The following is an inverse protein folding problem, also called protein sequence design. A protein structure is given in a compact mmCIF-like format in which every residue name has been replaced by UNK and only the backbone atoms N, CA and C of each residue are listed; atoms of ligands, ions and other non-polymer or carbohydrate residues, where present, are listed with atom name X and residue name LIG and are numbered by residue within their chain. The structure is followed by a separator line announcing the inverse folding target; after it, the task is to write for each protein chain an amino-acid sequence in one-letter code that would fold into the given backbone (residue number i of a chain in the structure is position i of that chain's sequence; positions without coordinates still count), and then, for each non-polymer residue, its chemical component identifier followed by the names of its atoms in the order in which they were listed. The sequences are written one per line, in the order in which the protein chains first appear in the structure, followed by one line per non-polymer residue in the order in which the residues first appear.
data_IF_296506857251
#
_entry.id   IF_296506857251
#
_cell.length_a   1.000
_cell.length_b   1.000
_cell.length_c   1.000
_cell.angle_alpha   90.00
_cell.angle_beta   90.00
_cell.angle_gamma   90.00
#
_symmetry.space_group_name_H-M   'P 1'
#
loop_
_entity.id
_entity.type
_entity.pdbx_description
1 polymer ?
#
# COMPACT_ATOMS: atom_id res chain seq x y z
N UNK A 1 17.55 -29.05 -26.52
CA UNK A 1 18.35 -27.13 -26.23
C UNK A 1 18.29 -27.16 -27.50
N UNK A 2 18.14 -27.70 -28.71
CA UNK A 2 17.73 -27.16 -30.24
C UNK A 2 16.39 -26.92 -30.07
N UNK A 3 15.33 -27.18 -29.89
CA UNK A 3 13.68 -27.36 -29.41
C UNK A 3 13.24 -26.06 -29.03
N UNK A 4 13.86 -26.02 -27.77
CA UNK A 4 13.72 -24.87 -27.10
C UNK A 4 13.87 -23.35 -27.82
N UNK A 5 15.05 -23.46 -28.05
CA UNK A 5 15.79 -22.61 -29.10
C UNK A 5 15.17 -22.02 -30.59
N UNK A 6 14.47 -23.32 -31.05
CA UNK A 6 13.82 -22.55 -32.16
C UNK A 6 11.95 -22.21 -31.77
N UNK A 7 11.67 -22.46 -30.46
CA UNK A 7 9.84 -22.10 -30.21
C UNK A 7 10.15 -20.29 -29.62
N UNK A 8 11.62 -20.29 -29.20
CA UNK A 8 12.13 -18.95 -28.46
C UNK A 8 11.84 -17.94 -29.82
N UNK A 9 12.81 -18.65 -30.88
CA UNK A 9 12.86 -17.55 -32.45
C UNK A 9 11.37 -17.04 -32.92
N UNK A 10 10.53 -18.33 -32.92
CA UNK A 10 9.71 -18.20 -33.23
C UNK A 10 8.58 -17.31 -33.08
N UNK A 11 8.72 -17.28 -31.46
CA UNK A 11 7.50 -16.38 -30.81
C UNK A 11 8.15 -15.04 -30.68
N UNK A 12 9.82 -14.61 -30.94
CA UNK A 12 9.71 -13.91 -30.87
C UNK A 12 9.93 -12.53 -32.23
N UNK A 13 9.35 -13.38 -33.56
CA UNK A 13 8.89 -12.84 -34.94
C UNK A 13 7.41 -12.52 -34.65
N UNK A 14 6.71 -13.19 -34.20
CA UNK A 14 5.29 -12.92 -34.18
C UNK A 14 4.66 -11.59 -33.15
N UNK A 15 5.58 -11.46 -32.36
CA UNK A 15 5.20 -9.97 -31.59
C UNK A 15 6.28 -8.55 -31.73
N UNK A 16 5.62 -8.27 -32.79
CA UNK A 16 5.65 -6.75 -33.24
C UNK A 16 5.84 -5.95 -30.98
N UNK A 17 6.71 -5.18 -31.30
CA UNK A 17 7.21 -4.40 -30.11
C UNK A 17 5.80 -3.97 -29.48
N UNK A 18 5.71 -4.30 -27.89
CA UNK A 18 4.41 -3.52 -27.45
C UNK A 18 4.34 -2.20 -27.71
N UNK A 19 3.62 -1.77 -28.45
CA UNK A 19 3.44 -0.17 -28.42
C UNK A 19 1.96 0.25 -27.76
N UNK A 20 2.02 1.11 -27.05
CA UNK A 20 0.66 1.66 -26.77
C UNK A 20 -0.61 1.25 -28.08
N UNK A 21 0.08 1.53 -29.09
CA UNK A 21 -0.66 1.31 -30.42
C UNK A 21 -1.57 0.17 -30.83
N UNK A 22 -0.58 -0.50 -30.17
CA UNK A 22 -0.82 -2.19 -30.89
C UNK A 22 -1.00 -3.20 -29.46
N UNK A 23 -2.07 -3.00 -28.85
CA UNK A 23 -2.73 -4.35 -27.78
C UNK A 23 -2.29 -5.67 -28.69
N UNK A 24 -1.69 -6.55 -27.56
CA UNK A 24 -2.06 -7.79 -27.88
C UNK A 24 -3.39 -8.04 -28.24
N UNK A 25 -3.71 -8.82 -28.69
CA UNK A 25 -5.25 -9.15 -29.24
C UNK A 25 -5.90 -10.12 -28.22
N UNK A 26 -7.05 -10.31 -27.86
CA UNK A 26 -7.68 -10.26 -26.06
C UNK A 26 -7.46 -11.90 -26.14
N UNK A 27 -7.66 -12.86 -27.33
CA UNK A 27 -7.20 -14.15 -27.42
C UNK A 27 -5.80 -14.76 -27.58
N UNK A 28 -4.73 -14.04 -27.75
CA UNK A 28 -3.08 -13.85 -27.57
C UNK A 28 -3.40 -14.48 -26.58
N UNK A 29 -2.35 -15.63 -26.70
CA UNK A 29 -1.59 -16.33 -25.35
C UNK A 29 -0.78 -15.37 -24.71
N UNK A 30 -0.77 -14.89 -23.18
CA UNK A 30 -0.01 -13.95 -22.50
C UNK A 30 1.76 -14.44 -22.66
N UNK A 31 2.11 -13.55 -23.18
CA UNK A 31 3.98 -13.61 -23.30
C UNK A 31 4.40 -14.30 -21.27
N UNK A 32 5.71 -15.11 -21.74
CA UNK A 32 5.98 -15.28 -20.35
C UNK A 32 6.18 -13.91 -19.87
N UNK A 33 6.14 -13.93 -17.91
CA UNK A 33 6.60 -12.80 -17.12
C UNK A 33 7.79 -11.91 -17.80
N UNK A 34 8.69 -12.50 -18.29
CA UNK A 34 9.83 -12.19 -17.80
C UNK A 34 10.13 -11.23 -19.22
N UNK A 35 9.30 -11.78 -20.35
CA UNK A 35 9.19 -10.92 -22.22
C UNK A 35 8.44 -9.66 -21.31
N UNK A 36 7.37 -9.72 -20.72
CA UNK A 36 6.26 -8.29 -20.12
C UNK A 36 7.09 -7.41 -19.20
N UNK A 37 8.07 -8.19 -18.26
CA UNK A 37 8.63 -7.19 -17.79
C UNK A 37 9.90 -6.61 -18.36
N UNK A 38 10.53 -6.83 -19.49
CA UNK A 38 11.64 -5.94 -20.19
C UNK A 38 10.45 -5.34 -21.33
N UNK A 39 9.32 -4.95 -21.14
CA UNK A 39 8.97 -4.41 -21.73
C UNK A 39 8.43 -3.03 -20.94
N UNK A 40 8.47 -3.44 -19.67
CA UNK A 40 7.88 -2.49 -18.54
C UNK A 40 8.97 -1.55 -17.63
N UNK A 41 10.09 -2.24 -17.79
CA UNK A 41 11.59 -1.64 -17.11
C UNK A 41 11.95 -0.46 -17.98
N UNK A 42 11.92 -0.04 -19.36
CA UNK A 42 12.01 1.44 -19.82
C UNK A 42 11.44 2.55 -18.86
N UNK A 43 9.74 2.25 -19.21
CA UNK A 43 8.45 2.64 -18.39
C UNK A 43 8.55 3.08 -17.21
N UNK A 44 9.27 2.15 -16.35
CA UNK A 44 9.32 1.98 -14.99
C UNK A 44 10.43 3.33 -14.27
N UNK A 45 11.12 4.20 -15.61
CA UNK A 45 12.06 4.73 -15.14
C UNK A 45 12.40 6.17 -14.34
N UNK A 46 12.13 6.34 -12.94
CA UNK A 46 11.47 7.65 -12.68
C UNK A 46 12.64 8.24 -12.48
N UNK A 47 12.44 9.83 -12.62
CA UNK A 47 13.12 11.16 -12.28
C UNK A 47 13.55 11.88 -11.04
N UNK A 48 14.64 11.16 -10.76
CA UNK A 48 14.82 11.90 -9.15
C UNK A 48 14.68 13.14 -8.36
N UNK A 49 14.70 14.33 -9.62
CA UNK A 49 14.61 15.53 -9.07
C UNK A 49 12.75 15.56 -9.04
N UNK A 50 11.93 15.23 -9.42
CA UNK A 50 11.00 14.76 -9.63
C UNK A 50 10.17 14.19 -8.44
N UNK A 51 10.60 13.19 -8.33
CA UNK A 51 10.31 12.04 -6.70
C UNK A 51 10.70 13.36 -6.07
N UNK A 52 11.92 13.62 -5.47
CA UNK A 52 12.16 14.61 -4.37
C UNK A 52 11.14 15.88 -4.26
N UNK A 53 10.80 16.36 -5.90
CA UNK A 53 10.08 17.50 -5.37
C UNK A 53 8.36 17.05 -4.98
N UNK A 54 8.39 16.23 -5.12
CA UNK A 54 6.71 15.62 -4.77
C UNK A 54 6.76 15.22 -3.30
N UNK A 55 7.28 14.49 -2.98
CA UNK A 55 8.21 14.38 -1.54
C UNK A 55 8.44 15.48 -0.65
N UNK A 56 8.64 16.58 -1.06
CA UNK A 56 8.41 17.99 -0.45
C UNK A 56 7.66 18.67 -0.08
N UNK A 57 6.88 18.61 -1.73
CA UNK A 57 5.70 18.81 -1.75
C UNK A 57 4.56 18.54 -0.54
N UNK A 58 4.75 17.36 -1.12
CA UNK A 58 3.95 16.73 0.18
C UNK A 58 3.64 16.50 1.72
N UNK A 59 4.96 16.38 1.97
CA UNK A 59 5.72 16.44 3.23
C UNK A 59 5.11 17.77 3.51
N UNK A 60 5.59 19.16 3.16
CA UNK A 60 4.77 20.96 3.06
C UNK A 60 3.37 20.49 3.81
N UNK A 61 2.84 20.05 2.52
CA UNK A 61 1.29 20.10 2.61
C UNK A 61 1.24 19.41 4.02
N UNK A 62 1.59 18.17 4.74
CA UNK A 62 1.20 17.24 5.56
C UNK A 62 1.48 18.56 7.15
N UNK A 63 2.60 18.77 7.03
CA UNK A 63 3.26 19.57 7.71
C UNK A 63 2.67 21.01 7.88
N UNK A 64 1.89 21.85 7.14
CA UNK A 64 1.09 22.88 6.68
C UNK A 64 -0.24 22.37 7.48
N UNK A 65 -0.79 21.16 7.45
CA UNK A 65 -2.16 20.49 7.79
C UNK A 65 -2.00 20.00 9.23
N UNK A 66 -1.20 19.73 9.77
CA UNK A 66 -0.85 19.37 11.41
C UNK A 66 -0.34 20.71 11.89
N UNK A 67 0.19 21.69 11.51
CA UNK A 67 0.24 22.97 12.07
C UNK A 67 -1.54 23.29 11.79
N UNK A 68 -1.88 23.38 11.02
CA UNK A 68 -3.19 23.96 11.02
C UNK A 68 -4.19 23.45 12.31
N UNK A 69 -4.22 22.19 12.88
CA UNK A 69 -5.06 21.42 13.79
C UNK A 69 -4.11 22.02 15.14
N UNK A 70 -3.17 22.64 15.05
CA UNK A 70 -2.74 23.15 15.89
C UNK A 70 -2.80 24.81 16.42
N UNK A 71 -2.64 25.36 15.53
CA UNK A 71 -3.05 26.53 15.51
C UNK A 71 -4.52 27.78 15.63
N UNK A 72 -5.49 26.74 14.80
CA UNK A 72 -6.68 27.50 14.54
C UNK A 72 -7.49 26.66 15.21
N UNK A 73 -8.08 27.62 16.18
CA UNK A 73 -9.45 27.49 17.23
C UNK A 73 -10.70 26.51 17.00
N UNK A 74 -10.69 26.95 15.83
CA UNK A 74 -12.12 26.27 15.09
C UNK A 74 -11.96 24.66 15.62
N UNK A 75 -13.24 23.70 16.15
CA UNK A 75 -13.01 22.61 16.03
C UNK A 75 -13.10 21.63 14.51
N UNK A 76 -14.26 22.84 13.94
CA UNK A 76 -14.98 21.75 12.13
C UNK A 76 -13.71 22.09 11.51
N UNK A 77 -12.84 23.36 11.47
CA UNK A 77 -11.52 23.44 10.75
C UNK A 77 -10.05 22.88 11.14
N UNK A 78 -9.95 22.30 12.42
CA UNK A 78 -9.31 21.25 13.29
C UNK A 78 -9.09 19.79 12.45
N UNK A 79 -11.16 19.46 12.51
CA UNK A 79 -11.32 18.48 11.95
C UNK A 79 -10.93 18.12 10.06
N UNK A 80 -11.32 19.29 9.48
CA UNK A 80 -11.35 19.49 8.39
C UNK A 80 -9.45 19.26 7.89
N UNK A 81 -8.74 20.01 8.60
CA UNK A 81 -7.30 20.15 8.38
C UNK A 81 -6.35 18.10 8.68
N UNK A 82 -7.24 18.06 10.12
CA UNK A 82 -6.84 16.40 10.33
C UNK A 82 -7.73 15.43 9.54
N UNK A 83 -8.28 15.52 8.44
CA UNK A 83 -8.75 15.10 7.17
C UNK A 83 -8.07 15.11 6.30
N UNK A 84 -7.61 16.11 5.54
CA UNK A 84 -6.76 16.62 4.59
C UNK A 84 -5.23 16.25 5.07
N UNK A 85 -4.59 16.51 5.84
CA UNK A 85 -3.61 15.65 6.56
C UNK A 85 -3.81 14.30 6.57
N UNK A 86 -4.41 13.20 6.96
CA UNK A 86 -4.89 11.95 6.65
C UNK A 86 -5.07 11.35 4.69
N UNK A 87 -5.01 12.48 3.98
CA UNK A 87 -5.24 12.07 2.91
C UNK A 87 -4.13 12.18 2.06
N UNK A 88 -3.22 13.59 2.78
CA UNK A 88 -1.68 13.46 2.51
C UNK A 88 -0.94 12.59 2.79
N UNK A 89 -1.14 12.25 3.75
CA UNK A 89 -0.78 11.35 4.43
C UNK A 89 -0.48 9.76 3.55
N UNK A 90 -1.60 9.46 2.76
CA UNK A 90 -2.20 7.95 2.02
C UNK A 90 -1.26 8.67 0.55
N UNK A 91 -1.07 9.76 0.41
CA UNK A 91 -0.18 10.47 -1.12
C UNK A 91 1.23 10.10 -0.77
N UNK A 92 1.29 10.67 0.52
CA UNK A 92 3.41 10.58 0.41
C UNK A 92 3.28 8.82 0.47
N UNK A 93 2.64 8.12 1.70
CA UNK A 93 2.44 6.89 1.44
C UNK A 93 2.95 5.79 -0.09
N UNK A 94 2.04 6.38 -0.95
CA UNK A 94 2.02 5.95 -2.57
C UNK A 94 3.50 6.26 -2.65
N UNK A 95 4.21 7.42 -2.51
CA UNK A 95 5.16 7.79 -2.88
C UNK A 95 6.58 6.46 -2.27
N UNK A 96 6.18 6.22 -0.84
CA UNK A 96 6.57 5.18 -0.26
C UNK A 96 6.63 3.85 -0.85
N UNK A 97 5.81 3.73 -1.34
CA UNK A 97 5.35 2.39 -1.94
C UNK A 97 6.32 2.11 -3.10
N UNK A 98 6.09 2.93 -4.15
CA UNK A 98 7.12 3.25 -5.48
C UNK A 98 8.72 2.93 -5.19
N UNK A 99 9.17 3.80 -3.85
CA UNK A 99 10.40 3.42 -3.08
C UNK A 99 10.77 2.01 -2.79
N UNK A 100 9.34 1.47 -2.22
CA UNK A 100 9.42 -0.07 -2.44
C UNK A 100 9.84 -0.71 -3.33
N UNK A 101 8.82 -0.60 -4.18
CA UNK A 101 8.89 -1.35 -5.62
C UNK A 101 10.38 -0.93 -6.45
N UNK A 102 11.21 0.23 -6.11
CA UNK A 102 12.30 0.23 -6.38
C UNK A 102 12.45 1.11 -8.25
N UNK A 103 10.94 1.70 -8.33
CA UNK A 103 10.43 2.17 -9.40
C UNK A 103 10.47 4.03 -9.27
N UNK A 104 10.84 4.49 -7.94
CA UNK A 104 10.50 5.94 -7.39
C UNK A 104 11.74 6.98 -8.12
N UNK A 105 12.96 6.13 -7.87
CA UNK A 105 14.17 7.27 -9.09
C UNK A 105 15.13 5.51 -9.03
N UNK A 106 16.08 6.41 -9.78
CA UNK A 106 16.90 5.15 -11.11
C UNK A 106 18.13 4.69 -9.29
N UNK A 107 17.85 5.23 -8.18
CA UNK A 107 18.64 4.59 -7.56
C UNK A 107 18.13 3.66 -6.51
N UNK A 108 18.10 2.47 -6.04
CA UNK A 108 18.40 1.52 -5.42
C UNK A 108 18.12 2.00 -3.48
N UNK A 109 19.23 2.59 -3.44
CA UNK A 109 19.78 3.21 -2.35
C UNK A 109 18.70 4.41 -1.31
N UNK A 110 18.83 5.41 -2.40
CA UNK A 110 17.95 6.56 -2.41
C UNK A 110 16.28 6.10 -2.48
N UNK A 111 16.04 5.51 -3.11
CA UNK A 111 14.99 4.47 -2.74
C UNK A 111 14.37 4.05 -1.60
N UNK A 112 15.24 3.20 -0.80
CA UNK A 112 15.25 3.10 0.58
C UNK A 112 15.29 4.20 1.36
N UNK A 113 15.76 5.39 1.44
CA UNK A 113 15.79 6.13 2.29
C UNK A 113 14.68 6.70 2.26
N UNK A 114 14.37 7.12 0.96
CA UNK A 114 12.99 8.42 0.62
C UNK A 114 11.75 7.42 1.04
N UNK A 115 11.69 6.16 0.61
CA UNK A 115 10.76 5.34 1.45
C UNK A 115 10.53 5.43 2.96
N UNK A 116 11.66 4.93 3.42
CA UNK A 116 11.41 5.69 4.81
C UNK A 116 10.81 6.38 5.41
N UNK A 117 11.39 8.07 5.08
CA UNK A 117 10.83 9.37 5.05
C UNK A 117 9.36 9.46 4.55
N UNK A 118 8.70 8.30 3.54
CA UNK A 118 7.65 8.33 3.14
C UNK A 118 6.41 7.76 3.90
N UNK A 119 7.19 6.94 4.69
CA UNK A 119 6.50 6.03 5.38
C UNK A 119 6.07 6.63 6.75
N UNK A 120 6.43 7.36 7.56
CA UNK A 120 6.97 8.15 8.61
C UNK A 120 5.12 8.52 8.94
N UNK A 121 4.68 9.13 7.99
CA UNK A 121 3.32 10.11 8.54
C UNK A 121 2.50 9.14 8.79
N UNK A 122 2.38 7.36 7.93
CA UNK A 122 1.46 6.45 8.33
C UNK A 122 2.03 5.43 9.17
N UNK A 123 3.11 5.39 10.04
CA UNK A 123 3.48 4.96 11.19
C UNK A 123 4.17 3.58 10.33
N UNK A 124 4.51 3.38 9.49
CA UNK A 124 4.62 1.88 8.45
C UNK A 124 6.17 1.75 7.91
N UNK A 125 6.88 0.66 9.15
CA UNK A 125 8.23 0.44 9.47
C UNK A 125 8.42 -0.49 7.60
N UNK A 126 9.16 0.10 7.35
CA UNK A 126 9.45 0.43 5.62
C UNK A 126 10.05 -1.03 5.33
N UNK A 127 10.87 -2.14 6.03
CA UNK A 127 11.46 -2.81 5.64
C UNK A 127 10.52 -4.10 5.87
N UNK A 128 9.29 -4.45 6.49
CA UNK A 128 8.33 -5.27 7.28
C UNK A 128 7.34 -5.01 6.27
N UNK A 129 6.89 -3.46 5.79
CA UNK A 129 6.19 -3.87 4.64
C UNK A 129 6.46 -3.88 3.48
N UNK A 130 7.77 -3.49 3.14
CA UNK A 130 8.54 -4.10 1.97
C UNK A 130 8.27 -6.23 1.58
N UNK A 131 8.56 -6.45 2.32
CA UNK A 131 8.49 -7.73 2.62
C UNK A 131 7.37 -8.63 2.41
N UNK A 132 6.38 -7.89 3.55
CA UNK A 132 5.58 -8.11 3.09
C UNK A 132 4.44 -7.78 2.10
N UNK A 133 4.84 -7.20 1.37
CA UNK A 133 4.28 -6.37 0.48
C UNK A 133 4.57 -6.78 -1.58
N UNK A 134 6.05 -6.51 -1.26
CA UNK A 134 6.47 -7.08 -2.16
C UNK A 134 7.16 -8.85 -2.51
N UNK A 135 7.40 -9.60 -1.03
CA UNK A 135 8.04 -10.91 -1.42
C UNK A 135 6.09 -11.21 -1.21
N UNK A 136 5.68 -11.40 0.12
CA UNK A 136 4.81 -11.85 0.33
C UNK A 136 3.29 -11.90 -0.87
N UNK A 137 2.82 -10.67 -0.50
CA UNK A 137 1.45 -10.39 -1.28
C UNK A 137 1.83 -10.15 -2.84
N UNK A 138 2.75 -9.51 -3.65
CA UNK A 138 2.75 -9.63 -4.89
C UNK A 138 3.11 -11.12 -5.21
N UNK A 139 4.39 -11.49 -4.25
CA UNK A 139 4.91 -13.17 -4.89
C UNK A 139 3.92 -14.36 -5.14
N UNK A 140 3.09 -13.53 -3.99
CA UNK A 140 1.72 -14.94 -3.89
C UNK A 140 0.12 -14.15 -3.95
N UNK A 141 -0.26 -13.71 -5.04
CA UNK A 141 -1.08 -12.69 -4.93
C UNK A 141 -1.99 -13.87 -4.89
N UNK A 142 -3.36 -13.27 -4.28
CA UNK A 142 -4.41 -14.25 -3.79
C UNK A 142 -4.25 -15.81 -3.75
N UNK A 143 -3.18 -16.63 -3.07
CA UNK A 143 -3.16 -18.02 -2.77
C UNK A 143 -2.96 -18.26 -1.56
N UNK A 144 -4.52 -18.39 -0.98
CA UNK A 144 -5.04 -18.46 0.50
C UNK A 144 -3.38 -19.48 1.19
N UNK A 145 -3.44 -18.82 2.51
CA UNK A 145 -2.61 -19.59 3.44
C UNK A 145 -1.14 -18.95 3.30
N UNK A 146 -0.91 -17.96 2.49
CA UNK A 146 0.06 -16.93 2.04
C UNK A 146 -0.16 -15.23 1.30
N UNK A 147 -1.57 -14.85 1.00
CA UNK A 147 -1.48 -14.08 0.97
C UNK A 147 -2.65 -13.46 1.42
N UNK A 148 -2.41 -12.37 2.79
CA UNK A 148 -3.43 -12.12 3.30
C UNK A 148 -4.48 -11.00 3.49
N UNK A 149 -4.28 -10.05 2.25
CA UNK A 149 -4.91 -8.95 1.69
C UNK A 149 -6.40 -9.73 1.39
N UNK A 150 -7.23 -9.10 1.96
CA UNK A 150 -8.71 -9.68 2.29
C UNK A 150 -9.03 -10.61 1.67
N UNK A 151 -8.29 -12.20 2.45
CA UNK A 151 -8.53 -13.44 2.09
C UNK A 151 -9.87 -13.45 2.47
N UNK A 152 -10.73 -14.52 1.77
CA UNK A 152 -11.96 -14.56 1.49
C UNK A 152 -12.03 -15.89 2.72
N UNK A 153 -12.82 -16.27 3.81
CA UNK A 153 -13.72 -17.10 4.54
C UNK A 153 -14.10 -17.83 3.27
N UNK A 154 -14.19 -19.53 3.45
CA UNK A 154 -15.37 -20.71 3.23
C UNK A 154 -16.06 -20.26 4.65
N UNK A 155 -17.30 -21.00 4.39
CA UNK A 155 -18.20 -20.85 5.15
C UNK A 155 -17.92 -22.18 6.36
N UNK A 156 -17.20 -22.83 6.23
CA UNK A 156 -17.12 -23.93 6.98
C UNK A 156 -15.43 -23.29 8.03
N UNK A 157 -14.72 -22.67 7.72
CA UNK A 157 -13.81 -21.85 8.55
C UNK A 157 -14.48 -20.66 8.82
N UNK A 158 -15.60 -19.99 8.24
CA UNK A 158 -16.56 -18.73 9.27
C UNK A 158 -16.94 -19.53 10.41
N UNK A 159 -17.95 -20.43 10.23
CA UNK A 159 -18.98 -21.02 11.32
C UNK A 159 -17.76 -21.77 12.12
N UNK A 160 -16.40 -22.11 12.22
CA UNK A 160 -15.84 -22.57 13.06
C UNK A 160 -14.94 -21.72 13.57
N UNK A 161 -15.17 -20.26 13.55
CA UNK A 161 -15.00 -18.75 14.03
C UNK A 161 -15.14 -19.04 15.56
N UNK A 162 -14.33 -18.37 17.00
CA UNK A 162 -15.44 -17.93 17.97
C UNK A 162 -16.28 -16.82 17.76
N UNK A 163 -16.99 -16.87 18.68
CA UNK A 163 -17.97 -15.17 18.22
C UNK A 163 -17.33 -14.45 18.55
N UNK A 164 -16.62 -13.76 19.15
CA UNK A 164 -15.61 -12.46 19.00
C UNK A 164 -15.02 -12.30 17.40
N UNK A 165 -14.78 -13.57 17.12
CA UNK A 165 -13.47 -13.13 15.88
C UNK A 165 -14.82 -13.18 14.49
N UNK A 166 -16.19 -14.17 14.73
CA UNK A 166 -17.49 -13.58 13.99
C UNK A 166 -17.54 -11.96 13.83
N UNK A 167 -18.03 -11.46 15.11
CA UNK A 167 -18.03 -10.34 15.06
C UNK A 167 -17.35 -9.41 14.31
N UNK A 168 -15.92 -9.46 14.44
CA UNK A 168 -15.00 -8.61 13.72
C UNK A 168 -15.00 -8.94 12.23
N UNK A 169 -15.65 -9.95 11.76
CA UNK A 169 -15.47 -10.25 10.35
C UNK A 169 -16.42 -10.02 9.64
N UNK A 170 -17.85 -9.61 10.71
CA UNK A 170 -18.91 -8.94 10.30
C UNK A 170 -18.90 -7.12 10.07
N UNK A 171 -17.96 -7.00 10.70
CA UNK A 171 -16.80 -5.52 11.14
C UNK A 171 -16.51 -5.18 9.96
N UNK A 172 -15.61 -6.17 9.01
CA UNK A 172 -14.59 -5.59 8.40
C UNK A 172 -15.60 -6.12 6.32
N UNK A 173 -16.66 -6.78 6.84
CA UNK A 173 -17.47 -6.62 5.79
C UNK A 173 -18.71 -5.91 5.53
N UNK A 174 -18.52 -4.64 6.60
CA UNK A 174 -19.32 -3.46 6.78
C UNK A 174 -18.57 -2.68 5.81
N UNK A 175 -19.77 -1.53 5.89
CA UNK A 175 -19.25 -0.40 4.94
C UNK A 175 -17.55 0.30 5.66
N UNK A 176 -17.41 -0.01 6.78
CA UNK A 176 -16.01 0.30 7.63
C UNK A 176 -15.04 -0.36 7.64
N UNK A 177 -15.35 -1.89 6.95
CA UNK A 177 -14.43 -2.67 6.75
C UNK A 177 -13.17 -2.45 6.30
N UNK A 178 -12.92 -1.23 5.47
CA UNK A 178 -11.63 -1.03 4.53
C UNK A 178 -10.75 -0.67 6.26
N UNK A 179 -11.63 0.51 6.71
CA UNK A 179 -10.89 1.18 7.97
C UNK A 179 -9.96 0.12 8.68
N UNK A 180 -11.10 -0.55 9.26
CA UNK A 180 -10.55 -1.61 10.66
C UNK A 180 -9.43 -3.23 10.09
N UNK A 181 -9.94 -3.58 9.14
CA UNK A 181 -9.39 -4.56 8.44
C UNK A 181 -7.67 -4.32 8.29
N UNK A 182 -7.27 -2.93 7.24
CA UNK A 182 -6.28 -2.21 7.33
C UNK A 182 -5.49 -2.47 8.62
N UNK A 183 -6.03 -1.79 9.60
CA UNK A 183 -5.77 -1.06 10.99
C UNK A 183 -5.73 -2.53 11.63
N UNK A 184 -6.30 -3.12 11.92
CA UNK A 184 -5.96 -4.37 12.40
C UNK A 184 -5.23 -5.93 12.12
N UNK A 185 -5.22 -6.11 10.90
CA UNK A 185 -4.86 -7.48 10.23
C UNK A 185 -3.96 -7.07 9.45
N UNK A 186 -3.50 -6.18 9.15
CA UNK A 186 -2.58 -5.42 8.06
C UNK A 186 -1.46 -4.75 9.30
N UNK A 187 -1.86 -3.39 9.06
CA UNK A 187 -0.94 -2.44 10.15
C UNK A 187 -0.30 -2.60 11.45
N UNK A 188 -1.84 -3.42 12.28
CA UNK A 188 -0.89 -3.67 13.46
C UNK A 188 -0.54 -5.35 13.72
N UNK A 189 -1.01 -5.76 12.57
CA UNK A 189 -0.90 -7.37 13.46
C UNK A 189 0.88 -7.90 12.41
N UNK A 190 0.60 -7.44 11.10
CA UNK A 190 1.76 -7.88 10.19
C UNK A 190 2.79 -6.91 10.27
N UNK A 191 2.90 -5.52 10.09
CA UNK A 191 3.26 -4.75 10.23
C UNK A 191 4.31 -3.62 10.94
N UNK A 192 3.68 -3.58 12.09
CA UNK A 192 4.24 -3.23 13.70
C UNK A 192 4.13 -4.02 14.65
N UNK A 193 3.34 -4.88 14.96
CA UNK A 193 3.50 -6.23 15.51
C UNK A 193 3.45 -7.44 14.95
N UNK A 194 4.06 -7.97 13.96
CA UNK A 194 4.31 -8.91 13.61
C UNK A 194 4.91 -10.07 14.95
N UNK A 195 3.95 -11.12 14.51
CA UNK A 195 4.31 -12.55 15.65
C UNK A 195 4.91 -13.21 14.61
N UNK A 196 5.72 -14.46 14.92
CA UNK A 196 6.59 -14.69 14.60
C UNK A 196 6.06 -15.58 13.19
N UNK A 197 4.54 -15.77 13.11
CA UNK A 197 4.01 -16.78 12.12
C UNK A 197 3.42 -15.54 10.71
N UNK A 198 3.50 -14.19 10.85
CA UNK A 198 3.39 -13.21 10.09
C UNK A 198 4.31 -12.47 9.78
N UNK A 199 5.89 -13.10 10.59
CA UNK A 199 7.39 -12.09 10.23
C UNK A 199 7.89 -12.95 9.40
N UNK A 200 8.54 -13.19 7.88
CA UNK A 200 9.35 -13.80 7.55
C UNK A 200 10.93 -13.96 7.85
N UNK A 201 11.18 -14.45 8.55
CA UNK A 201 12.56 -14.33 9.45
C UNK A 201 12.57 -13.42 10.46
N UNK A 202 13.64 -13.25 11.04
CA UNK A 202 14.17 -12.21 11.85
C UNK A 202 15.10 -11.01 11.25
N UNK A 203 15.20 -10.23 11.06
CA UNK A 203 16.35 -9.27 10.51
C UNK A 203 16.20 -8.43 11.28
N UNK A 204 17.78 -7.89 11.71
CA UNK A 204 18.03 -6.90 12.69
C UNK A 204 17.40 -4.80 11.96
N UNK A 205 17.21 -4.83 10.66
CA UNK A 205 16.27 -3.65 9.81
C UNK A 205 14.79 -3.66 10.60
N UNK A 206 14.26 -4.68 10.58
CA UNK A 206 12.81 -4.53 11.58
C UNK A 206 12.33 -3.90 12.11
N UNK A 207 13.56 -4.27 13.22
CA UNK A 207 13.50 -3.68 14.45
C UNK A 207 13.83 -1.93 14.24
N UNK A 208 15.31 -2.07 13.60
CA UNK A 208 15.57 -0.73 13.49
C UNK A 208 14.17 0.55 12.80
N UNK A 209 13.55 -0.07 12.07
CA UNK A 209 12.62 0.95 11.28
C UNK A 209 11.17 0.56 11.93
N UNK A 210 10.94 -0.09 12.90
CA UNK A 210 9.74 0.05 14.01
C UNK A 210 10.76 1.17 15.15
N UNK A 211 11.71 0.93 15.32
CA UNK A 211 11.91 1.85 16.52
C UNK A 211 12.23 3.73 15.70
N UNK A 212 12.24 3.50 14.48
CA UNK A 212 12.22 4.99 13.70
C UNK A 212 10.69 5.10 13.87
N UNK A 213 9.78 4.33 13.13
CA UNK A 213 8.78 4.99 12.78
C UNK A 213 7.85 5.62 14.29
N UNK A 214 8.21 4.67 15.77
CA UNK A 214 8.10 4.64 16.79
C UNK A 214 8.70 5.96 17.11
N UNK A 215 9.96 6.19 17.46
CA UNK A 215 10.75 8.01 17.87
C UNK A 215 10.04 9.00 17.16
N UNK A 216 9.29 8.71 15.47
CA UNK A 216 8.43 9.95 14.76
C UNK A 216 6.99 9.58 15.34
N UNK A 217 6.57 9.11 15.92
CA UNK A 217 5.20 8.65 16.55
C UNK A 217 5.36 10.03 17.70
N UNK A 218 6.33 9.71 18.60
CA UNK A 218 6.28 10.37 19.84
C UNK A 218 6.82 11.66 19.55
N UNK A 219 7.72 12.17 18.57
CA UNK A 219 8.04 13.62 18.88
C UNK A 219 6.60 14.21 17.63
N UNK A 220 5.86 13.40 17.16
CA UNK A 220 4.48 13.62 16.41
C UNK A 220 3.78 13.92 17.47
N UNK A 221 3.08 12.81 18.52
CA UNK A 221 2.40 13.24 19.53
C UNK A 221 3.13 14.30 20.81
N UNK A 222 4.17 14.37 20.55
CA UNK A 222 4.79 15.38 21.82
C UNK A 222 4.49 17.03 21.37
N UNK A 223 4.82 16.65 19.65
CA UNK A 223 4.60 18.42 19.22
C UNK A 223 3.35 18.61 19.01
N UNK A 224 2.20 17.91 19.01
CA UNK A 224 0.75 18.12 19.54
C UNK A 224 0.17 18.69 21.21
N UNK A 225 1.20 17.71 21.86
CA UNK A 225 0.87 18.24 23.08
C UNK A 225 1.13 19.57 23.73
N UNK A 226 2.61 19.64 23.27
CA UNK A 226 3.39 21.72 23.10
C UNK A 226 2.38 21.98 22.68
N UNK A 227 1.92 22.37 21.52
CA UNK A 227 1.51 23.02 20.45
C UNK A 227 0.16 23.20 20.97
N UNK A 228 -0.69 22.38 21.77
CA UNK A 228 -1.73 22.65 22.23
C UNK A 228 -1.87 23.42 24.14
N UNK A 229 -0.49 23.25 24.64
CA UNK A 229 -0.63 24.02 25.48
C UNK A 229 0.17 25.03 25.30
N UNK A 230 1.28 25.14 24.41
CA UNK A 230 1.21 26.76 23.80
C UNK A 230 0.33 27.85 23.69
N UNK A 231 -0.64 27.00 22.99
CA UNK A 231 -2.17 27.83 22.27
C UNK A 231 -3.07 27.73 23.61
N UNK A 232 -2.96 27.29 24.44
CA UNK A 232 -4.01 27.01 25.84
C UNK A 232 -5.61 26.06 24.95
N UNK A 233 -5.29 25.51 24.09
CA UNK A 233 -5.96 24.72 23.44
C UNK A 233 -6.25 22.99 24.36
N UNK A 234 -7.45 22.65 24.34
CA UNK A 234 -7.38 20.98 24.95
C UNK A 234 -6.09 20.18 23.74
N UNK A 235 -5.40 19.66 24.97
CA UNK A 235 -4.74 18.00 24.09
C UNK A 235 -5.43 17.32 23.51
N UNK A 236 -6.57 16.65 24.14
CA UNK A 236 -6.94 15.64 23.53
C UNK A 236 -8.09 15.76 22.07
N UNK A 237 -8.26 17.60 21.95
CA UNK A 237 -8.67 17.70 20.76
C UNK A 237 -7.42 18.15 19.52
N UNK A 238 -6.66 17.97 20.43
CA UNK A 238 -5.10 18.10 19.78
C UNK A 238 -4.79 16.97 19.23
N UNK A 239 -4.41 16.15 20.04
CA UNK A 239 -4.59 14.68 19.49
C UNK A 239 -5.61 14.13 18.67
N UNK A 240 -6.96 14.06 19.17
CA UNK A 240 -8.03 13.65 18.09
C UNK A 240 -7.69 14.20 16.70
N UNK A 241 -7.49 15.40 16.14
CA UNK A 241 -7.96 16.63 15.26
C UNK A 241 -6.09 15.90 14.54
N UNK A 242 -5.53 16.19 15.15
CA UNK A 242 -3.96 16.26 14.56
C UNK A 242 -2.95 14.77 14.78
N UNK A 243 -3.65 13.83 15.08
CA UNK A 243 -3.26 12.58 15.23
C UNK A 243 -4.10 11.01 14.96
N UNK A 244 -5.09 11.30 15.92
CA UNK A 244 -6.46 9.95 15.37
C UNK A 244 -7.00 10.28 14.34
N UNK A 245 -7.74 11.00 13.87
CA UNK A 245 -8.13 11.84 12.66
C UNK A 245 -7.71 11.05 11.32
N UNK A 246 -6.04 12.08 11.18
CA UNK A 246 -5.50 11.45 10.26
C UNK A 246 -4.93 10.14 9.70
N UNK A 247 -4.47 9.38 11.04
CA UNK A 247 -4.04 7.68 10.79
C UNK A 247 -5.31 7.43 10.60
N UNK A 248 -6.56 7.23 11.03
CA UNK A 248 -7.35 6.41 10.57
C UNK A 248 -7.84 6.76 9.72
N UNK A 249 -7.78 7.79 8.50
CA UNK A 249 -8.13 8.25 7.87
C UNK A 249 -7.54 7.79 6.33
N UNK A 250 -6.07 7.58 7.09
CA UNK A 250 -5.06 6.87 6.29
C UNK A 250 -5.42 6.00 5.90
N UNK A 251 -5.56 5.17 7.07
CA UNK A 251 -5.85 3.87 7.15
C UNK A 251 -7.36 3.41 6.33
N UNK A 252 -8.37 3.59 6.32
CA UNK A 252 -9.26 3.61 5.72
C UNK A 252 -8.86 3.76 4.22
N UNK A 253 -8.26 4.95 3.76
CA UNK A 253 -7.84 5.27 2.60
C UNK A 253 -7.05 4.13 1.56
N UNK A 254 -5.89 3.83 1.97
CA UNK A 254 -5.11 2.60 1.37
C UNK A 254 -5.63 1.31 1.78
N UNK A 255 -6.78 1.13 2.90
CA UNK A 255 -7.35 0.08 3.14
C UNK A 255 -8.93 -0.54 1.55
N UNK A 256 -9.14 0.67 1.44
CA UNK A 256 -10.17 0.85 0.55
C UNK A 256 -9.47 0.54 -0.49
N UNK A 257 -8.54 1.40 -1.01
CA UNK A 257 -7.07 1.03 -2.66
C UNK A 257 -7.09 -0.56 -2.52
N UNK A 258 -6.63 -1.35 -1.53
CA UNK A 258 -6.17 -2.55 -1.43
C UNK A 258 -8.04 -3.45 -1.43
N UNK A 259 -8.86 -3.42 -0.88
CA UNK A 259 -10.00 -3.67 -1.00
C UNK A 259 -10.68 -4.26 -2.31
N UNK A 260 -10.76 -2.98 -3.10
CA UNK A 260 -11.09 -2.62 -4.45
C UNK A 260 -10.59 -3.36 -5.32
N UNK A 261 -8.93 -3.21 -5.49
CA UNK A 261 -8.68 -4.51 -6.42
C UNK A 261 -8.52 -5.89 -6.10
N UNK A 262 -8.79 -6.02 -4.35
CA UNK A 262 -9.02 -8.13 -4.68
C UNK A 262 -10.01 -8.38 -3.67
N UNK A 263 -11.13 -7.74 -3.93
CA UNK A 263 -12.64 -8.00 -4.02
C UNK A 263 -13.65 -8.35 -4.83
N UNK A 264 -13.06 -7.74 -6.28
CA UNK A 264 -13.98 -7.63 -6.82
C UNK A 264 -14.85 -8.91 -7.39
N UNK A 265 -16.10 -9.34 -8.10
CA UNK A 265 -16.23 -10.68 -8.55
C UNK A 265 -15.44 -11.54 -9.47
N UNK A 266 -14.96 -10.82 -10.37
CA UNK A 266 -14.03 -11.41 -11.05
C UNK A 266 -12.69 -11.71 -10.47
N UNK A 267 -12.33 -11.37 -9.52
CA UNK A 267 -11.09 -12.31 -8.78
C UNK A 267 -10.96 -13.00 -8.00
N UNK A 268 -10.50 -13.80 -8.67
CA UNK A 268 -10.30 -15.44 -7.89
C UNK A 268 -8.99 -15.53 -7.26
N UNK A 269 -9.32 -16.38 -5.90
CA UNK A 269 -8.95 -16.61 -4.73
C UNK A 269 -8.50 -18.48 -5.35
N UNK A 270 -7.12 -19.07 -4.80
CA UNK A 270 -6.83 -20.25 -4.94
C UNK A 270 -6.21 -20.83 -3.46
N UNK A 271 -6.75 -22.09 -3.37
CA UNK A 271 -6.44 -22.89 -2.42
C UNK A 271 -5.34 -23.35 -2.42
N UNK A 272 -4.82 -24.07 -3.70
CA UNK A 272 -3.76 -24.51 -3.76
C UNK A 272 -2.88 -24.23 -5.06
N UNK A 273 -1.75 -24.11 -4.56
CA UNK A 273 -0.16 -23.65 -5.25
C UNK A 273 -0.33 -23.76 -7.01
N UNK A 274 -0.68 -24.96 -7.25
CA UNK A 274 -0.72 -26.06 -8.44
C UNK A 274 -1.60 -25.53 -9.72
N UNK A 275 -3.01 -25.16 -9.02
CA UNK A 275 -3.87 -24.49 -9.45
C UNK A 275 -3.53 -23.03 -9.70
N UNK A 276 -3.22 -22.55 -8.84
CA UNK A 276 -2.61 -20.99 -9.06
C UNK A 276 -1.85 -20.25 -9.63
N UNK A 277 -0.54 -21.58 -9.76
CA UNK A 277 0.37 -21.41 -10.86
C UNK A 277 0.07 -21.46 -12.26
N UNK A 278 -1.10 -22.53 -12.50
CA UNK A 278 -2.01 -22.91 -14.05
C UNK A 278 -2.79 -21.20 -14.29
N UNK A 279 -3.04 -20.93 -13.63
CA UNK A 279 -4.01 -19.78 -13.81
C UNK A 279 -3.68 -18.24 -14.17
N UNK A 280 -2.14 -18.47 -14.63
CA UNK A 280 -1.47 -17.24 -14.28
C UNK A 280 -2.00 -15.87 -13.63
N UNK A 281 -1.84 -15.94 -12.36
CA UNK A 281 -2.67 -15.04 -11.41
C UNK A 281 -2.29 -13.64 -11.42
N UNK A 282 -0.84 -13.39 -12.44
CA UNK A 282 -0.62 -12.04 -12.45
C UNK A 282 -1.86 -11.20 -13.77
N UNK A 283 -2.38 -11.86 -14.34
CA UNK A 283 -3.73 -11.49 -14.99
C UNK A 283 -4.99 -11.48 -14.20
N UNK A 284 -5.20 -12.61 -13.08
CA UNK A 284 -6.31 -12.69 -12.36
C UNK A 284 -6.74 -12.72 -11.10
N UNK A 285 -5.75 -12.41 -10.87
CA UNK A 285 -5.58 -12.19 -8.98
C UNK A 285 -5.79 -10.65 -8.97
N UNK A 286 -6.72 -9.66 -9.63
CA UNK A 286 -6.45 -7.90 -8.92
C UNK A 286 -7.28 -7.42 -10.34
N UNK A 287 -7.85 -6.07 -10.02
CA UNK A 287 -8.49 -5.66 -11.08
C UNK A 287 -7.61 -3.88 -11.22
N UNK A 288 -7.73 -3.75 -12.26
CA UNK A 288 -7.33 -2.37 -13.03
C UNK A 288 -8.41 -1.65 -13.07
N UNK A 289 -8.26 -0.39 -12.40
CA UNK A 289 -9.23 0.65 -11.86
C UNK A 289 -8.98 2.15 -12.65
N UNK A 290 -9.95 2.30 -13.55
CA UNK A 290 -9.95 3.66 -14.38
C UNK A 290 -10.48 4.92 -13.80
N UNK A 291 -9.79 5.75 -13.80
CA UNK A 291 -9.96 7.14 -12.92
C UNK A 291 -9.95 8.48 -14.10
N UNK A 292 -10.81 9.20 -13.57
CA UNK A 292 -10.61 10.57 -14.52
C UNK A 292 -9.37 11.46 -14.13
N UNK A 293 -8.77 11.69 -14.95
CA UNK A 293 -6.89 11.91 -14.88
C UNK A 293 -6.78 13.03 -13.41
N UNK A 294 -7.68 13.83 -13.22
CA UNK A 294 -7.41 14.94 -11.65
C UNK A 294 -7.38 13.80 -10.65
N UNK A 295 -8.22 12.95 -10.31
CA UNK A 295 -8.10 11.39 -9.57
C UNK A 295 -6.65 11.11 -9.51
N UNK A 296 -6.38 10.45 -10.31
CA UNK A 296 -5.52 9.42 -11.02
C UNK A 296 -4.45 10.60 -10.35
N UNK A 297 -4.31 12.07 -10.62
CA UNK A 297 -2.90 12.61 -10.24
C UNK A 297 -3.26 13.03 -9.16
N UNK A 298 -4.12 12.93 -8.19
CA UNK A 298 -4.37 13.36 -6.83
C UNK A 298 -3.61 12.29 -6.03
N UNK A 299 -4.33 10.78 -6.55
CA UNK A 299 -4.09 9.77 -5.66
C UNK A 299 -2.52 8.79 -5.83
N UNK A 300 -1.81 9.78 -7.12
CA UNK A 300 -0.41 9.28 -7.88
C UNK A 300 -0.31 8.40 -8.43
N UNK A 301 -1.85 7.83 -9.31
CA UNK A 301 -1.88 6.54 -9.74
C UNK A 301 -1.76 5.46 -9.34
N UNK A 302 -1.93 5.71 -7.85
CA UNK A 302 -1.92 3.79 -7.02
C UNK A 302 -3.21 3.08 -7.51
N UNK A 303 -4.21 3.59 -8.02
CA UNK A 303 -5.39 2.32 -8.25
C UNK A 303 -5.95 2.37 -9.91
N UNK A 304 -4.66 2.59 -10.99
CA UNK A 304 -4.63 2.65 -12.43
C UNK A 304 -3.60 1.46 -12.63
#
# INVERSE_FOLDING_TARGET
NLLILIVSTHLNSALSEPSLTNPLPPEAPLPHRKIIRSWLIPMAQGETGRAIMLLVIDALLWLGCIAGTIFIESLLLKIVFGLVAGFVTGRIFILGHDACHQSYTPNRELNKVLGRIAFLPSLTPYSLWDVGHNVVHHGQTNLKGFDFVWAPLSKSEYDALPSWRKALERLYRSGWGPVFYYLIEIWWRREYFPNAKNKPGDRPIFLKDNLLVTAFAIVWIGCLIAGAIATGQSIWIGLLTGFAVPFLFWNGMIGFVVYVHHTHPKVSWYDKKSEWLRAQPFVSTTVHLTFNWIWGKLMHHIME
#
